data_IF_189318705230
#
_entry.id   IF_189318705230
#
_cell.length_a   1.000
_cell.length_b   1.000
_cell.length_c   1.000
_cell.angle_alpha   90.00
_cell.angle_beta   90.00
_cell.angle_gamma   90.00
#
_symmetry.space_group_name_H-M   'P 1'
#
loop_
_entity.id
_entity.type
_entity.pdbx_description
1 polymer ?
#
# COMPACT_ATOMS: atom_id res chain seq x y z
N UNK A 1 -2.40 -5.85 -12.53
CA UNK A 1 -1.47 -5.57 -11.71
C UNK A 1 -1.84 -5.01 -10.19
N UNK A 2 -2.83 -4.59 -9.80
CA UNK A 2 -3.18 -3.60 -8.64
C UNK A 2 -4.12 -4.92 -7.93
N UNK A 3 -4.38 -5.93 -8.46
CA UNK A 3 -4.50 -7.20 -7.40
C UNK A 3 -4.01 -7.76 -6.99
N UNK A 4 -2.79 -8.62 -7.71
CA UNK A 4 -1.39 -8.88 -7.66
C UNK A 4 -0.57 -8.30 -6.55
N UNK A 5 -0.12 -6.83 -6.48
CA UNK A 5 0.07 -6.39 -5.63
C UNK A 5 -0.07 -6.31 -4.02
N UNK A 6 -1.59 -6.48 -3.98
CA UNK A 6 -2.24 -6.13 -3.22
C UNK A 6 -2.55 -7.50 -2.18
N UNK A 7 -2.55 -8.83 -3.12
CA UNK A 7 -2.16 -10.22 -3.25
C UNK A 7 -0.93 -10.49 -2.52
N UNK A 8 0.42 -10.02 -2.92
CA UNK A 8 1.37 -10.20 -2.41
C UNK A 8 1.59 -9.49 -1.42
N UNK A 9 1.40 -8.05 -0.67
CA UNK A 9 1.05 -7.35 0.29
C UNK A 9 0.46 -7.92 1.77
N UNK A 10 -0.06 -8.88 1.07
CA UNK A 10 -1.58 -9.63 2.08
C UNK A 10 -1.05 -10.59 2.43
N UNK A 11 -0.28 -11.81 1.24
CA UNK A 11 0.55 -12.77 1.31
C UNK A 11 1.69 -12.74 2.46
N UNK A 12 2.17 -11.69 2.21
CA UNK A 12 3.70 -11.29 2.73
C UNK A 12 3.78 -10.96 4.15
N UNK A 13 2.20 -10.25 4.37
CA UNK A 13 1.52 -9.72 5.74
C UNK A 13 1.27 -11.33 6.80
N UNK A 14 0.87 -12.05 6.05
CA UNK A 14 0.59 -13.75 6.52
C UNK A 14 1.79 -14.31 6.93
N UNK A 15 3.02 -14.13 5.53
CA UNK A 15 4.39 -14.96 6.49
C UNK A 15 5.19 -14.08 7.57
N UNK A 16 5.00 -12.59 7.37
CA UNK A 16 6.25 -12.26 8.37
C UNK A 16 5.68 -11.59 9.55
N UNK A 17 5.43 -12.65 10.63
CA UNK A 17 5.21 -12.36 11.75
C UNK A 17 7.14 -12.51 11.92
N UNK A 18 7.49 -11.25 13.06
CA UNK A 18 8.89 -10.98 13.07
C UNK A 18 10.09 -10.94 12.57
N UNK A 19 10.39 -9.58 12.50
CA UNK A 19 11.71 -9.13 13.00
C UNK A 19 11.33 -7.67 12.66
N UNK A 20 12.01 -6.76 13.87
CA UNK A 20 11.87 -5.01 13.75
C UNK A 20 12.15 -4.33 12.72
N UNK A 21 12.06 -4.76 11.63
CA UNK A 21 13.04 -3.67 10.50
C UNK A 21 11.82 -2.84 10.12
N UNK A 22 10.52 -3.46 10.02
CA UNK A 22 9.60 -2.41 9.27
C UNK A 22 8.74 -1.26 10.11
N UNK A 23 8.92 -1.18 11.06
CA UNK A 23 9.20 -0.01 12.29
C UNK A 23 9.85 1.00 12.19
N UNK A 24 11.03 1.06 11.98
CA UNK A 24 12.21 1.68 11.89
C UNK A 24 12.09 2.97 10.25
N UNK A 25 11.90 1.70 9.26
CA UNK A 25 12.48 2.29 7.74
C UNK A 25 11.33 3.51 7.37
N UNK A 26 10.31 2.96 7.76
CA UNK A 26 8.72 3.60 7.34
C UNK A 26 8.77 4.71 8.41
N UNK A 27 9.28 4.43 9.77
CA UNK A 27 9.23 5.83 10.43
C UNK A 27 10.78 6.60 10.23
N UNK A 28 11.70 6.02 8.97
CA UNK A 28 12.58 7.25 8.50
C UNK A 28 11.78 8.39 7.70
N UNK A 29 10.41 7.87 7.15
CA UNK A 29 9.82 9.09 5.97
C UNK A 29 8.81 9.48 6.85
N UNK A 30 8.50 8.83 8.05
CA UNK A 30 7.37 9.54 8.69
C UNK A 30 7.99 10.37 10.11
N UNK A 31 9.26 10.59 10.54
CA UNK A 31 10.24 11.23 11.30
C UNK A 31 10.77 12.06 10.61
N UNK A 32 11.15 12.16 9.40
CA UNK A 32 11.25 13.36 8.36
C UNK A 32 9.98 14.37 8.05
N UNK A 33 9.34 14.31 8.94
CA UNK A 33 7.61 14.91 8.75
C UNK A 33 7.44 15.11 10.12
N UNK A 34 7.80 14.25 11.55
CA UNK A 34 6.49 13.92 12.81
C UNK A 34 7.59 14.36 13.88
N UNK A 35 8.56 15.67 13.61
CA UNK A 35 9.92 15.80 14.94
C UNK A 35 9.19 17.29 15.28
N UNK A 36 8.17 17.37 16.06
CA UNK A 36 7.79 18.76 16.83
C UNK A 36 8.47 19.67 16.19
N UNK A 37 7.72 21.20 15.66
CA UNK A 37 7.40 22.28 15.91
C UNK A 37 8.51 23.21 16.60
N UNK A 38 9.60 22.89 16.36
CA UNK A 38 10.44 23.72 17.23
C UNK A 38 11.91 24.14 16.54
N UNK A 39 11.99 24.16 14.99
CA UNK A 39 13.30 24.45 14.25
C UNK A 39 12.75 24.79 13.18
N UNK A 40 12.08 25.88 12.94
CA UNK A 40 11.34 26.04 11.35
C UNK A 40 12.61 26.64 9.96
N UNK A 41 13.80 26.42 9.72
CA UNK A 41 14.28 27.02 8.77
C UNK A 41 14.88 25.80 7.86
N UNK A 42 15.43 24.58 8.21
CA UNK A 42 16.75 23.96 7.27
C UNK A 42 15.22 22.65 6.66
N UNK A 43 14.39 22.61 7.32
CA UNK A 43 13.82 21.22 6.75
C UNK A 43 12.63 21.29 5.36
N UNK A 44 13.32 20.18 4.35
CA UNK A 44 12.51 20.46 3.53
C UNK A 44 10.64 20.16 3.64
N UNK A 45 10.22 21.85 3.86
CA UNK A 45 8.63 21.50 3.79
C UNK A 45 8.09 21.54 2.84
N UNK A 46 7.99 19.02 2.67
CA UNK A 46 7.03 18.93 1.72
C UNK A 46 5.69 18.77 2.45
N UNK A 47 4.96 19.18 1.72
CA UNK A 47 3.21 19.17 2.02
C UNK A 47 3.23 17.73 2.52
N UNK A 48 1.98 17.26 3.55
CA UNK A 48 1.63 16.42 4.09
C UNK A 48 1.13 14.97 2.57
N UNK A 49 0.62 15.73 1.96
CA UNK A 49 0.15 15.10 0.61
C UNK A 49 1.93 14.45 -0.27
N UNK A 50 2.46 15.46 -0.27
CA UNK A 50 3.84 14.55 -1.07
C UNK A 50 4.57 13.84 -0.12
N UNK A 51 4.86 13.60 1.39
CA UNK A 51 5.15 13.01 2.16
C UNK A 51 4.08 11.49 1.82
N UNK A 52 2.56 11.51 2.01
CA UNK A 52 1.84 10.33 2.03
C UNK A 52 2.21 9.98 0.75
N UNK A 53 2.52 10.46 -0.36
CA UNK A 53 2.74 9.80 -1.42
C UNK A 53 4.18 9.00 -1.62
N UNK A 54 5.32 9.70 -0.92
CA UNK A 54 6.35 9.24 -0.92
C UNK A 54 6.65 7.86 -0.01
N UNK A 55 5.89 7.63 0.76
CA UNK A 55 5.40 6.59 1.72
C UNK A 55 4.73 5.62 0.90
N UNK A 56 3.84 5.69 0.29
CA UNK A 56 2.51 4.54 -0.80
C UNK A 56 4.18 3.79 -1.63
N UNK A 57 4.58 5.18 -2.00
CA UNK A 57 5.71 4.34 -3.09
C UNK A 57 6.92 3.75 -2.75
N UNK A 58 7.71 4.37 -1.29
CA UNK A 58 8.26 3.74 -0.28
C UNK A 58 8.00 2.04 -0.37
N UNK A 59 6.74 1.70 0.20
CA UNK A 59 6.44 0.15 0.26
C UNK A 59 6.44 -0.56 -0.92
N UNK A 60 5.79 0.39 -1.60
CA UNK A 60 5.56 -0.55 -3.00
C UNK A 60 7.06 -1.46 -3.97
N UNK A 61 7.65 -0.16 -3.81
CA UNK A 61 9.22 -0.39 -3.70
C UNK A 61 9.75 -1.60 -3.15
N UNK A 62 9.36 -1.60 -1.98
CA UNK A 62 10.17 -2.69 -0.82
C UNK A 62 9.43 -4.22 -1.26
N UNK A 63 7.70 -4.75 -1.94
CA UNK A 63 7.36 -5.15 -2.23
C UNK A 63 8.13 -6.29 -3.52
N UNK A 64 8.95 -5.48 -4.33
CA UNK A 64 9.48 -5.99 -5.59
C UNK A 64 10.88 -5.66 -5.53
N UNK A 65 11.45 -5.03 -4.96
CA UNK A 65 13.04 -5.22 -4.93
C UNK A 65 13.34 -5.75 -3.28
N UNK A 66 14.29 -6.68 -3.50
CA UNK A 66 15.27 -7.10 -2.05
C UNK A 66 15.86 -6.33 -0.93
N UNK A 67 15.32 -6.15 0.32
CA UNK A 67 15.89 -5.42 0.61
C UNK A 67 18.35 -5.72 1.10
N UNK A 68 18.09 -6.17 0.20
CA UNK A 68 20.14 -6.49 0.09
C UNK A 68 20.00 -5.86 -1.03
N UNK A 69 19.36 -5.01 -2.34
CA UNK A 69 19.84 -4.08 -3.31
C UNK A 69 20.26 -2.94 -3.69
N UNK A 70 19.88 -2.38 -2.06
CA UNK A 70 19.67 -0.95 -1.95
C UNK A 70 19.79 -0.48 -0.49
N UNK A 71 20.38 0.86 -0.35
CA UNK A 71 20.36 1.45 0.98
C UNK A 71 19.06 1.93 1.18
N UNK A 72 18.27 1.09 2.29
CA UNK A 72 16.85 1.65 2.74
C UNK A 72 16.84 3.57 3.00
N UNK A 73 17.90 4.03 3.14
CA UNK A 73 17.72 5.20 3.13
C UNK A 73 18.11 6.57 2.53
N UNK A 74 19.07 6.28 0.77
CA UNK A 74 18.96 6.42 -0.32
C UNK A 74 17.38 6.41 -0.99
N UNK A 75 16.79 5.01 -0.57
CA UNK A 75 15.44 4.14 -1.53
C UNK A 75 14.43 5.34 -0.96
N UNK A 76 14.54 5.81 0.59
CA UNK A 76 13.26 6.91 1.06
C UNK A 76 13.71 7.88 0.46
N UNK A 77 14.96 8.33 0.39
CA UNK A 77 15.25 9.79 -0.50
C UNK A 77 14.90 9.64 -1.44
N UNK A 78 14.91 8.64 -2.53
CA UNK A 78 14.27 8.10 -3.74
C UNK A 78 13.15 8.45 -3.79
N UNK A 79 11.95 8.32 -2.64
CA UNK A 79 10.82 7.65 -2.92
C UNK A 79 10.44 9.55 -2.74
N UNK A 80 10.60 10.38 -1.80
CA UNK A 80 10.50 11.47 -1.47
C UNK A 80 10.86 12.42 -3.07
N UNK A 81 12.36 12.10 -3.36
CA UNK A 81 12.06 12.94 -4.48
C UNK A 81 11.51 12.70 -6.13
N UNK A 82 10.61 11.57 -6.70
CA UNK A 82 9.98 11.11 -6.93
C UNK A 82 8.65 11.52 -6.94
N UNK A 83 7.78 11.61 -5.46
CA UNK A 83 6.54 12.44 -4.99
C UNK A 83 7.05 14.00 -4.80
N UNK A 84 8.18 14.52 -4.83
CA UNK A 84 8.19 15.79 -5.15
C UNK A 84 7.94 15.83 -6.49
N UNK A 85 8.04 15.53 -7.60
CA UNK A 85 7.99 15.66 -9.10
C UNK A 85 6.52 15.40 -9.40
N UNK A 86 6.11 14.02 -8.72
CA UNK A 86 4.68 14.11 -9.10
C UNK A 86 3.50 15.15 -8.45
N UNK A 87 3.52 15.90 -7.28
CA UNK A 87 2.85 16.49 -6.67
C UNK A 87 3.24 17.83 -6.96
N UNK A 88 4.43 17.88 -7.66
CA UNK A 88 4.55 19.67 -8.08
C UNK A 88 5.25 20.74 -6.97
N UNK A 89 6.01 19.62 -6.13
CA UNK A 89 6.76 19.97 -5.06
C UNK A 89 8.50 19.54 -4.88
N UNK A 90 8.82 20.37 -6.06
CA UNK A 90 10.20 20.06 -6.79
C UNK A 90 11.24 20.31 -5.86
N UNK A 91 11.97 19.56 -5.30
CA UNK A 91 13.21 19.84 -4.76
C UNK A 91 14.60 19.17 -5.13
N UNK A 92 15.73 19.77 -4.92
CA UNK A 92 16.89 18.76 -5.34
C UNK A 92 17.46 18.32 -4.85
N UNK A 93 18.20 17.00 -5.37
CA UNK A 93 18.24 15.40 -4.68
C UNK A 93 19.62 15.88 -3.72
N UNK A 94 20.26 16.76 -4.14
CA UNK A 94 21.38 17.54 -2.45
C UNK A 94 20.53 18.04 -1.52
N UNK A 95 19.72 18.71 -2.03
CA UNK A 95 18.95 19.31 -0.45
C UNK A 95 18.15 18.17 0.99
N UNK A 96 17.34 16.91 -0.28
CA UNK A 96 16.72 16.19 0.40
C UNK A 96 17.78 15.04 1.15
N UNK A 97 19.10 14.75 0.48
CA UNK A 97 20.29 13.76 1.19
C UNK A 97 20.66 14.78 2.46
N UNK A 98 20.95 16.05 1.98
CA UNK A 98 21.34 16.78 3.12
C UNK A 98 20.64 16.85 4.41
N UNK A 99 19.48 17.37 3.94
CA UNK A 99 18.27 17.17 4.84
C UNK A 99 18.24 16.06 5.59
N UNK A 100 18.13 14.98 4.58
CA UNK A 100 18.17 13.16 5.67
C UNK A 100 19.28 13.44 6.80
N UNK A 101 20.56 13.86 5.97
CA UNK A 101 21.62 13.75 7.20
C UNK A 101 21.70 14.56 8.14
N UNK A 102 21.44 15.54 7.94
CA UNK A 102 21.53 16.96 9.25
C UNK A 102 20.20 16.65 10.35
N UNK A 103 19.37 15.52 9.82
CA UNK A 103 18.46 14.80 11.13
C UNK A 103 19.10 14.28 12.05
N UNK A 104 20.40 13.57 11.70
CA UNK A 104 21.24 12.65 12.78
C UNK A 104 22.46 13.65 13.66
N UNK A 105 22.27 15.00 12.99
CA UNK A 105 23.24 15.68 13.63
C UNK A 105 22.61 16.45 14.20
N UNK A 106 23.23 16.87 15.50
CA UNK A 106 23.01 18.47 16.76
C UNK A 106 23.16 19.97 15.20
N UNK A 107 22.26 20.50 15.54
CA UNK A 107 22.38 21.64 14.82
C UNK A 107 23.47 22.56 14.79
N UNK A 108 24.36 22.23 15.68
CA UNK A 108 25.68 23.19 15.45
C UNK A 108 26.87 21.80 14.45
N UNK A 109 26.35 20.95 13.70
CA UNK A 109 27.19 20.02 12.78
C UNK A 109 26.64 20.36 11.43
N UNK A 110 25.66 20.92 11.33
CA UNK A 110 24.60 20.60 10.25
C UNK A 110 25.28 20.96 9.11
N UNK A 111 25.80 20.76 8.04
CA UNK A 111 26.04 20.56 6.89
C UNK A 111 25.56 21.15 5.50
N UNK A 112 25.93 21.80 4.87
CA UNK A 112 25.17 22.89 3.43
C UNK A 112 24.92 21.94 2.59
N UNK A 113 23.90 21.91 1.44
CA UNK A 113 23.73 21.02 0.49
C UNK A 113 24.89 20.91 -0.77
N UNK A 114 25.57 22.18 -0.63
CA UNK A 114 27.05 22.17 -1.14
C UNK A 114 27.86 21.63 -0.89
N UNK A 115 28.09 20.55 -0.16
CA UNK A 115 29.05 20.35 0.15
C UNK A 115 29.29 19.07 -0.57
N UNK A 116 31.03 18.31 -1.12
CA UNK A 116 31.01 17.02 -2.12
C UNK A 116 30.11 16.16 -1.69
N UNK A 117 30.14 15.94 -0.43
CA UNK A 117 30.26 14.52 0.66
C UNK A 117 28.44 13.59 -0.14
N UNK A 118 27.35 14.86 -0.16
CA UNK A 118 26.38 14.59 -0.51
C UNK A 118 26.41 14.39 -2.34
N UNK A 119 27.23 14.18 -2.89
CA UNK A 119 27.44 14.19 -4.41
C UNK A 119 27.11 12.72 -4.89
N UNK A 120 27.82 12.24 -4.37
CA UNK A 120 27.56 10.57 -4.43
C UNK A 120 26.19 9.74 -3.96
N UNK A 121 25.84 10.36 -3.29
CA UNK A 121 24.39 9.71 -2.24
C UNK A 121 22.92 10.32 -3.64
N UNK A 122 23.63 11.71 -3.33
CA UNK A 122 22.42 12.24 -4.81
C UNK A 122 22.64 11.66 -6.09
N UNK A 123 23.65 11.29 -6.94
CA UNK A 123 23.55 10.64 -8.39
C UNK A 123 22.75 9.03 -7.61
N UNK A 124 23.11 8.33 -6.74
CA UNK A 124 21.78 6.95 -6.14
C UNK A 124 21.16 7.73 -6.26
N UNK A 125 20.27 8.47 -5.81
CA UNK A 125 19.28 8.42 -5.30
C UNK A 125 18.77 9.26 -6.83
N UNK A 126 18.79 9.87 -7.72
CA UNK A 126 18.64 9.23 -9.49
C UNK A 126 19.00 8.17 -9.89
N UNK A 127 19.66 7.30 -9.58
CA UNK A 127 19.31 5.75 -9.96
C UNK A 127 18.19 4.97 -9.77
N UNK A 128 17.98 5.16 -8.45
CA UNK A 128 16.82 4.63 -7.58
C UNK A 128 15.13 5.06 -7.87
N UNK A 129 15.48 6.53 -8.11
CA UNK A 129 14.13 6.97 -9.06
C UNK A 129 13.60 6.09 -10.59
N UNK A 130 14.69 5.69 -11.16
CA UNK A 130 13.98 4.95 -12.21
C UNK A 130 13.43 3.61 -11.86
N UNK A 131 14.42 2.80 -10.96
CA UNK A 131 13.91 1.50 -10.30
C UNK A 131 12.07 1.85 -9.66
N UNK A 132 12.08 2.82 -8.94
CA UNK A 132 10.96 3.28 -8.38
C UNK A 132 9.58 3.66 -9.53
N UNK A 133 9.91 4.29 -10.31
CA UNK A 133 8.87 4.35 -11.38
C UNK A 133 8.48 3.08 -12.09
N UNK A 134 9.62 2.04 -12.67
CA UNK A 134 9.12 0.73 -12.50
C UNK A 134 8.65 0.41 -11.73
N UNK A 135 8.78 0.51 -10.69
CA UNK A 135 8.16 -0.50 -9.88
C UNK A 135 6.50 0.06 -9.75
N UNK A 136 6.46 1.00 -10.07
CA UNK A 136 5.01 1.80 -9.43
C UNK A 136 4.16 1.41 -11.20
N UNK A 137 4.83 0.98 -12.43
CA UNK A 137 4.00 0.85 -13.51
C UNK A 137 3.65 2.33 -13.99
N UNK A 138 4.20 3.53 -13.70
CA UNK A 138 3.97 5.15 -13.73
C UNK A 138 2.77 5.28 -13.73
N UNK A 139 2.08 4.54 -12.58
CA UNK A 139 0.61 4.79 -12.34
C UNK A 139 0.70 6.33 -11.03
N UNK A 140 0.44 6.81 -11.66
CA UNK A 140 0.84 8.93 -10.89
C UNK A 140 -0.17 8.75 -9.93
N UNK A 141 -1.80 7.82 -10.20
CA UNK A 141 -2.73 8.47 -9.68
C UNK A 141 -2.54 8.04 -7.94
N UNK A 142 -2.01 9.22 -7.00
CA UNK A 142 -2.35 9.61 -5.72
C UNK A 142 -3.58 9.59 -5.31
N UNK A 143 -4.16 8.76 -4.28
CA UNK A 143 -5.37 8.94 -3.77
C UNK A 143 -5.17 8.91 -2.23
N UNK A 144 -5.79 9.95 -1.04
CA UNK A 144 -5.38 9.85 0.22
C UNK A 144 -6.82 10.10 0.87
N UNK A 145 -6.66 9.61 2.12
CA UNK A 145 -7.90 9.22 3.19
C UNK A 145 -8.65 10.55 3.19
N UNK A 146 -7.47 11.74 3.56
CA UNK A 146 -7.62 12.63 4.41
C UNK A 146 -9.10 13.30 3.77
N UNK A 147 -9.43 13.43 2.12
CA UNK A 147 -10.39 13.86 1.82
C UNK A 147 -11.54 13.43 1.91
N UNK A 148 -11.73 11.87 2.21
CA UNK A 148 -12.77 11.30 2.35
C UNK A 148 -12.89 11.03 4.10
N UNK A 149 -11.90 11.30 4.57
CA UNK A 149 -11.99 11.57 6.32
C UNK A 149 -13.18 12.45 6.53
N UNK A 150 -12.80 14.19 5.92
CA UNK A 150 -13.89 15.41 6.04
C UNK A 150 -15.48 14.93 5.43
N UNK A 151 -15.27 14.29 4.31
CA UNK A 151 -16.72 13.53 4.13
C UNK A 151 -17.32 12.72 5.14
N UNK A 152 -16.92 11.60 5.48
CA UNK A 152 -17.26 11.12 6.33
C UNK A 152 -17.59 11.91 7.62
N UNK A 153 -16.80 12.47 8.05
CA UNK A 153 -17.45 12.88 9.61
C UNK A 153 -18.04 14.16 9.47
N UNK A 154 -18.64 14.94 8.47
CA UNK A 154 -19.50 15.64 8.09
C UNK A 154 -20.80 14.72 7.85
N UNK A 155 -20.70 13.34 7.41
CA UNK A 155 -22.01 12.51 7.63
C UNK A 155 -22.41 11.88 8.50
N UNK A 156 -21.20 11.71 9.69
CA UNK A 156 -21.72 11.07 11.10
C UNK A 156 -21.80 12.29 12.01
N UNK A 157 -21.56 13.69 11.44
CA UNK A 157 -22.15 15.12 11.95
C UNK A 157 -20.95 15.08 13.34
N UNK A 158 -19.90 14.68 13.01
CA UNK A 158 -18.54 15.17 13.76
C UNK A 158 -18.14 16.72 12.96
N UNK A 159 -18.22 17.61 13.71
CA UNK A 159 -17.83 19.11 13.73
C UNK A 159 -15.83 19.09 13.00
N UNK A 160 -15.58 20.07 12.43
CA UNK A 160 -14.40 20.34 12.66
C UNK A 160 -13.28 20.39 13.65
N UNK A 161 -13.56 21.09 14.40
CA UNK A 161 -14.04 21.39 16.42
C UNK A 161 -13.45 20.27 17.12
N UNK A 162 -14.56 18.86 16.78
CA UNK A 162 -14.40 17.67 17.25
C UNK A 162 -13.15 17.21 17.72
N UNK A 163 -13.17 16.61 19.24
CA UNK A 163 -11.89 15.71 19.54
C UNK A 163 -11.37 14.55 18.24
N UNK A 164 -12.96 14.19 18.09
CA UNK A 164 -12.92 12.89 17.22
C UNK A 164 -12.26 12.89 15.80
N UNK A 165 -12.29 13.65 15.46
CA UNK A 165 -12.05 14.82 14.56
C UNK A 165 -10.24 14.91 14.05
N UNK A 166 -9.65 15.58 15.28
CA UNK A 166 -8.98 15.63 15.27
C UNK A 166 -7.96 14.45 15.45
N UNK A 167 -8.14 13.71 16.26
CA UNK A 167 -7.81 11.93 16.76
C UNK A 167 -7.52 10.86 15.16
N UNK A 168 -9.19 11.45 14.61
CA UNK A 168 -8.98 10.75 13.54
C UNK A 168 -8.24 10.85 11.89
N UNK A 169 -8.31 12.38 12.53
CA UNK A 169 -6.84 13.03 11.19
C UNK A 169 -5.19 12.35 11.58
N UNK A 170 -5.15 12.72 13.01
CA UNK A 170 -3.64 12.32 13.68
C UNK A 170 -3.48 10.38 13.71
N UNK A 171 -4.62 9.93 13.69
CA UNK A 171 -4.81 8.45 13.40
C UNK A 171 -4.20 8.44 11.91
N UNK A 172 -4.77 9.19 11.08
CA UNK A 172 -5.11 8.97 9.59
C UNK A 172 -3.49 9.04 9.43
N UNK A 173 -2.85 9.94 9.70
CA UNK A 173 -1.57 10.11 9.62
C UNK A 173 -0.38 8.80 9.79
N UNK A 174 -0.65 8.57 11.00
CA UNK A 174 0.06 7.31 11.93
C UNK A 174 -0.39 6.45 10.76
N UNK A 175 -1.27 5.75 10.19
CA UNK A 175 -1.30 4.76 9.29
C UNK A 175 -0.75 4.39 8.38
N UNK A 176 0.04 6.01 7.86
CA UNK A 176 1.24 5.27 6.94
C UNK A 176 2.13 4.74 7.00
N UNK A 177 2.47 4.60 8.29
CA UNK A 177 3.98 3.61 9.08
C UNK A 177 2.93 2.41 8.96
N UNK A 178 1.92 1.93 8.44
CA UNK A 178 1.79 0.56 8.00
C UNK A 178 1.42 0.27 7.11
N UNK A 179 1.37 -1.03 6.65
CA UNK A 179 0.91 -1.40 4.94
C UNK A 179 -0.59 -1.42 4.53
N UNK A 180 -1.54 -0.60 5.35
CA UNK A 180 -2.52 -0.07 4.80
C UNK A 180 -3.45 0.36 3.68
N UNK A 181 -2.46 1.53 3.47
CA UNK A 181 -2.57 2.35 1.70
C UNK A 181 -1.91 1.27 0.64
N UNK A 182 -1.52 0.42 1.10
CA UNK A 182 -1.59 -1.00 -0.28
C UNK A 182 -2.49 -1.64 0.22
N UNK A 183 -3.08 -1.96 1.53
CA UNK A 183 -3.51 -2.86 1.35
C UNK A 183 -5.06 -2.65 0.98
N UNK A 184 -5.85 -1.38 1.25
CA UNK A 184 -6.96 -0.83 1.53
C UNK A 184 -7.20 0.38 0.81
N UNK A 185 -9.04 0.42 -0.11
CA UNK A 185 -8.89 2.00 -0.56
C UNK A 185 -9.12 3.19 0.39
N UNK A 186 -9.13 4.22 -0.15
CA UNK A 186 -9.21 5.48 0.50
C UNK A 186 -10.44 5.81 1.54
N UNK A 187 -11.54 5.10 1.08
CA UNK A 187 -12.35 5.17 1.59
C UNK A 187 -12.65 4.20 3.02
N UNK A 188 -11.85 3.10 2.86
CA UNK A 188 -11.63 2.13 4.13
C UNK A 188 -11.08 2.49 4.92
N UNK A 189 -9.76 3.00 4.88
CA UNK A 189 -9.16 4.06 4.94
C UNK A 189 -9.34 5.08 6.29
N UNK A 190 -10.18 5.71 5.73
CA UNK A 190 -10.45 6.85 6.48
C UNK A 190 -11.48 6.67 7.12
N UNK A 191 -12.57 5.40 6.80
CA UNK A 191 -14.03 4.64 7.73
C UNK A 191 -13.04 4.25 8.87
N UNK A 192 -11.73 3.40 9.04
CA UNK A 192 -11.22 2.43 9.60
C UNK A 192 -10.56 3.99 10.75
N UNK A 193 -9.97 4.79 10.73
CA UNK A 193 -9.45 6.28 11.57
C UNK A 193 -10.53 6.56 12.24
N UNK A 194 -12.19 7.19 11.45
CA UNK A 194 -12.74 7.74 12.08
C UNK A 194 -13.82 6.71 13.15
N UNK A 195 -13.95 5.09 12.93
CA UNK A 195 -14.11 4.20 14.07
C UNK A 195 -13.34 4.25 15.10
N UNK A 196 -11.76 4.00 14.78
CA UNK A 196 -10.93 3.63 15.99
C UNK A 196 -11.10 5.22 16.78
N UNK A 197 -10.91 6.34 16.53
CA UNK A 197 -11.04 7.52 17.30
C UNK A 197 -12.18 7.90 18.05
N UNK A 198 -13.28 7.34 17.61
CA UNK A 198 -14.77 7.36 18.49
C UNK A 198 -14.53 6.27 19.34
N UNK A 199 -13.81 4.99 19.01
CA UNK A 199 -13.78 4.06 19.99
C UNK A 199 -12.75 4.38 21.03
N UNK A 200 -11.72 4.83 20.78
CA UNK A 200 -10.64 5.36 21.67
C UNK A 200 -11.40 6.16 22.55
N UNK A 201 -11.82 7.62 22.23
CA UNK A 201 -12.19 8.37 22.86
C UNK A 201 -13.55 7.90 24.01
N UNK A 202 -14.13 6.85 23.30
CA UNK A 202 -15.50 6.03 24.29
C UNK A 202 -16.59 7.01 24.20
N UNK A 203 -16.68 7.76 22.93
CA UNK A 203 -18.25 8.32 22.51
C UNK A 203 -18.97 7.92 21.08
N UNK A 204 -19.61 6.48 21.59
CA UNK A 204 -20.12 5.88 20.80
C UNK A 204 -21.00 6.09 19.51
N UNK A 205 -20.51 5.78 18.40
CA UNK A 205 -21.38 6.12 17.37
C UNK A 205 -22.09 4.52 16.50
N UNK A 206 -23.06 4.21 17.10
CA UNK A 206 -24.17 3.03 16.58
C UNK A 206 -23.81 2.72 15.12
N UNK A 207 -24.54 3.88 14.32
CA UNK A 207 -24.42 3.53 12.86
C UNK A 207 -23.19 3.75 12.16
N UNK A 208 -22.01 4.29 12.38
CA UNK A 208 -20.44 3.94 12.27
C UNK A 208 -19.89 2.61 12.98
N UNK A 209 -20.37 1.99 14.15
CA UNK A 209 -19.97 0.94 14.28
C UNK A 209 -20.64 -0.40 13.71
N UNK A 210 -22.17 -0.02 13.60
CA UNK A 210 -22.85 -1.23 12.94
C UNK A 210 -22.66 -1.68 11.59
N UNK A 211 -21.87 0.01 11.05
CA UNK A 211 -21.41 -0.50 9.38
C UNK A 211 -22.76 -0.17 8.45
N UNK A 212 -23.63 0.26 8.87
CA UNK A 212 -24.97 0.48 7.86
C UNK A 212 -25.02 1.08 6.92
N UNK A 213 -23.78 1.91 6.90
CA UNK A 213 -23.30 2.51 5.08
C UNK A 213 -22.05 2.23 4.37
N UNK A 214 -22.24 0.75 4.54
CA UNK A 214 -20.82 -0.20 3.70
C UNK A 214 -21.05 -0.06 2.62
N UNK A 215 -22.30 0.07 1.96
CA UNK A 215 -22.30 -0.37 0.98
C UNK A 215 -22.56 1.02 0.26
N UNK A 216 -22.81 2.30 0.48
CA UNK A 216 -22.63 3.37 0.57
C UNK A 216 -20.72 4.13 -0.07
N UNK A 217 -20.15 3.74 1.12
CA UNK A 217 -18.92 4.38 0.80
C UNK A 217 -18.34 3.03 0.07
N UNK A 218 -18.53 1.96 -0.42
CA UNK A 218 -18.01 1.03 -1.50
C UNK A 218 -16.78 -0.15 -0.49
N UNK A 219 -16.91 0.14 0.74
CA UNK A 219 -16.15 -0.48 1.93
C UNK A 219 -16.74 -2.04 2.69
N UNK A 220 -16.13 -2.57 2.85
CA UNK A 220 -16.30 -4.10 3.76
C UNK A 220 -16.03 -4.10 5.44
N UNK A 221 -16.25 -4.84 6.24
CA UNK A 221 -16.90 -5.06 7.33
C UNK A 221 -15.45 -5.61 7.58
N UNK A 222 -15.18 -6.19 6.61
CA UNK A 222 -13.75 -7.36 7.04
C UNK A 222 -12.49 -6.58 6.41
N UNK A 223 -12.55 -5.85 5.41
CA UNK A 223 -11.54 -4.42 4.84
C UNK A 223 -11.45 -3.86 6.15
N UNK A 224 -11.91 -3.08 6.72
CA UNK A 224 -12.33 -2.27 8.20
C UNK A 224 -11.75 -2.85 9.12
N UNK A 225 -12.27 -3.89 9.43
CA UNK A 225 -11.52 -5.00 10.53
C UNK A 225 -9.85 -4.68 10.36
N UNK A 226 -9.59 -5.35 9.27
CA UNK A 226 -7.80 -5.62 9.22
C UNK A 226 -7.18 -4.50 9.35
N UNK A 227 -7.76 -3.15 9.02
CA UNK A 227 -7.26 -2.27 9.33
C UNK A 227 -6.88 -1.18 10.71
N UNK A 228 -7.87 -1.73 11.34
CA UNK A 228 -8.12 -1.53 12.86
C UNK A 228 -6.86 -2.19 13.35
N UNK A 229 -7.10 -3.29 13.33
CA UNK A 229 -5.72 -4.51 13.76
C UNK A 229 -4.56 -3.90 13.14
N UNK A 230 -3.93 -3.60 12.23
CA UNK A 230 -3.08 -3.45 11.66
C UNK A 230 -2.73 -1.69 12.58
N UNK A 231 -3.72 -0.67 12.51
CA UNK A 231 -3.55 0.22 13.86
C UNK A 231 -3.35 -0.10 14.88
N UNK A 232 -4.42 -1.34 16.04
CA UNK A 232 -3.90 -1.27 17.34
C UNK A 232 -2.64 -1.86 17.33
N UNK A 233 -2.15 -2.80 16.65
CA UNK A 233 -0.86 -3.25 16.39
C UNK A 233 0.49 -2.27 16.35
N UNK A 234 0.25 -1.37 15.65
CA UNK A 234 1.18 -0.28 15.63
C UNK A 234 1.48 0.35 16.70
N UNK A 235 0.09 0.57 17.78
CA UNK A 235 0.26 1.41 18.67
C UNK A 235 0.53 0.46 19.72
N UNK A 236 -0.19 -0.84 20.01
CA UNK A 236 0.62 -1.90 20.85
C UNK A 236 1.90 -2.24 21.08
N UNK A 237 2.73 -1.92 19.57
CA UNK A 237 4.25 -2.45 19.54
C UNK A 237 5.41 -1.36 19.53
N UNK A 238 4.56 0.23 19.15
CA UNK A 238 5.97 1.07 18.55
C UNK A 238 4.83 2.25 19.16
N UNK A 239 4.59 2.14 20.18
CA UNK A 239 3.57 3.20 20.67
C UNK A 239 4.42 4.92 20.88
N UNK A 240 5.57 5.06 21.14
CA UNK A 240 6.73 6.15 21.39
C UNK A 240 7.09 6.30 19.82
N UNK A 241 6.87 6.12 19.00
CA UNK A 241 6.88 6.25 17.38
C UNK A 241 5.87 7.13 17.01
N UNK A 242 4.26 6.95 17.28
CA UNK A 242 3.39 7.53 16.72
C UNK A 242 2.93 8.61 17.35
N UNK A 243 2.22 9.19 16.52
CA UNK A 243 1.75 10.75 17.18
C UNK A 243 0.51 10.46 18.32
N UNK A 244 -0.33 9.79 17.74
CA UNK A 244 -1.43 8.98 18.81
C UNK A 244 -1.00 8.13 19.98
N UNK A 245 -0.03 7.28 19.69
CA UNK A 245 0.48 6.26 20.83
C UNK A 245 0.47 6.88 22.19
N UNK A 246 1.30 8.58 21.96
CA UNK A 246 1.91 8.82 23.43
C UNK A 246 0.27 9.20 24.13
N UNK A 247 -0.67 9.59 23.44
CA UNK A 247 -1.93 10.20 24.73
C UNK A 247 -2.33 9.74 25.04
N UNK A 248 -2.48 7.82 24.41
CA UNK A 248 -3.57 7.23 25.27
C UNK A 248 -1.95 6.21 26.08
N UNK A 249 -2.61 5.72 27.49
CA UNK A 249 -1.70 4.52 27.91
C UNK A 249 -2.26 2.80 26.85
N UNK A 250 -1.39 2.30 27.53
CA UNK A 250 -1.38 0.85 26.62
C UNK A 250 -2.53 0.22 26.94
N UNK A 251 -3.58 0.10 28.35
CA UNK A 251 -5.14 -0.27 28.47
C UNK A 251 -6.16 -0.31 27.65
N UNK A 252 -5.69 1.72 26.79
CA UNK A 252 -6.78 1.85 26.13
C UNK A 252 -7.36 1.59 25.01
N UNK A 253 -5.71 1.29 24.61
CA UNK A 253 -6.03 0.07 22.88
C UNK A 253 -6.23 -1.40 23.31
N UNK A 254 -5.75 -2.16 24.26
CA UNK A 254 -6.23 -3.31 24.68
C UNK A 254 -7.98 -3.23 25.07
N UNK A 255 -8.11 -2.32 25.72
CA UNK A 255 -9.75 -2.29 25.99
C UNK A 255 -10.30 -1.75 24.26
N UNK A 256 -10.07 -1.47 23.87
CA UNK A 256 -10.25 -1.62 22.17
C UNK A 256 -10.52 -2.98 21.25
N UNK A 257 -9.28 -3.24 21.56
CA UNK A 257 -8.81 -4.45 20.50
C UNK A 257 -9.55 -6.48 21.25
N UNK A 258 -9.85 -5.80 22.67
CA UNK A 258 -10.58 -6.95 22.43
C UNK A 258 -12.05 -7.36 22.46
N UNK A 259 -12.89 -6.48 21.78
CA UNK A 259 -14.24 -6.60 21.68
C UNK A 259 -14.57 -6.56 19.83
N UNK A 260 -12.86 -6.24 18.97
CA UNK A 260 -13.22 -6.44 17.82
C UNK A 260 -12.66 -7.77 17.78
N UNK A 261 -11.61 -8.30 18.83
CA UNK A 261 -10.78 -9.80 18.11
C UNK A 261 -12.45 -10.97 18.61
N UNK A 262 -13.09 -10.37 19.86
CA UNK A 262 -14.53 -11.08 19.83
C UNK A 262 -15.36 -11.40 18.54
N UNK A 263 -15.31 -10.25 17.80
CA UNK A 263 -15.98 -9.66 16.68
C UNK A 263 -15.96 -11.10 15.55
N UNK A 264 -14.29 -11.09 15.49
CA UNK A 264 -13.80 -11.56 14.61
C UNK A 264 -13.83 -13.07 14.71
N UNK A 265 -14.36 -13.82 15.57
CA UNK A 265 -14.12 -15.28 15.92
C UNK A 265 -15.95 -15.86 16.01
N UNK A 266 -16.38 -14.56 16.11
CA UNK A 266 -18.33 -14.81 16.25
C UNK A 266 -18.61 -14.87 14.88
N UNK A 267 -18.24 -13.77 14.21
CA UNK A 267 -18.37 -13.96 12.98
C UNK A 267 -17.75 -14.22 12.13
N UNK A 268 -16.67 -15.08 12.10
CA UNK A 268 -15.31 -15.63 11.57
C UNK A 268 -15.06 -14.94 10.39
N UNK A 269 -14.37 -13.84 11.09
CA UNK A 269 -14.24 -12.56 9.91
C UNK A 269 -12.41 -13.00 9.30
N UNK A 270 -12.23 -13.42 8.08
CA UNK A 270 -11.00 -14.13 7.52
C UNK A 270 -10.32 -12.63 8.17
N UNK A 271 -8.84 -12.83 9.10
CA UNK A 271 -7.71 -11.67 9.77
C UNK A 271 -7.17 -11.21 8.17
N UNK A 272 -7.60 -11.65 7.22
CA UNK A 272 -6.56 -11.26 5.73
C UNK A 272 -7.66 -11.12 4.72
N UNK A 273 -8.16 -10.29 3.95
CA UNK A 273 -9.31 -10.31 3.16
C UNK A 273 -8.50 -10.58 1.57
N UNK A 274 -9.12 -12.14 1.26
CA UNK A 274 -9.06 -12.66 -0.22
C UNK A 274 -9.09 -12.13 -1.02
N UNK A 275 -8.49 -12.10 -2.36
CA UNK A 275 -8.85 -10.90 -3.45
C UNK A 275 -10.29 -12.20 -4.25
N UNK A 276 -11.25 -11.44 -3.94
CA UNK A 276 -12.44 -12.51 -5.06
C UNK A 276 -12.83 -13.88 -4.34
N UNK A 277 -13.84 -13.57 -3.00
CA UNK A 277 -15.08 -14.19 -2.91
C UNK A 277 -16.22 -13.73 -2.73
N UNK A 278 -16.93 -13.56 -4.13
CA UNK A 278 -18.58 -13.25 -4.44
C UNK A 278 -18.77 -14.42 -4.58
N UNK A 279 -19.20 -15.40 -3.83
CA UNK A 279 -19.76 -17.19 -4.61
C UNK A 279 -19.48 -18.03 -3.52
N UNK A 280 -20.54 -18.42 -3.07
CA UNK A 280 -20.55 -19.87 -2.00
C UNK A 280 -19.93 -20.72 -2.69
N UNK A 281 -18.95 -21.42 -1.79
CA UNK A 281 -18.29 -22.64 -1.77
C UNK A 281 -17.52 -23.04 -1.06
N UNK A 282 -17.90 -23.38 0.32
CA UNK A 282 -17.14 -24.33 1.29
C UNK A 282 -16.10 -25.44 1.03
N UNK A 283 -14.68 -25.01 0.73
CA UNK A 283 -13.94 -26.45 0.74
C UNK A 283 -12.94 -26.78 2.26
N UNK A 284 -13.37 -27.47 3.23
CA UNK A 284 -12.42 -27.30 3.91
C UNK A 284 -10.79 -27.75 3.47
N UNK A 285 -9.73 -27.16 3.81
CA UNK A 285 -8.78 -28.15 3.52
C UNK A 285 -8.16 -29.02 4.64
N UNK A 286 -8.25 -30.44 4.44
CA UNK A 286 -7.68 -31.28 5.04
C UNK A 286 -6.45 -31.55 4.66
N UNK A 287 -5.74 -31.80 6.25
CA UNK A 287 -4.53 -31.42 5.91
C UNK A 287 -3.94 -33.11 6.08
N UNK A 288 -3.28 -33.94 4.74
CA UNK A 288 -2.50 -35.26 4.39
C UNK A 288 -1.45 -34.73 3.41
N UNK A 289 -0.35 -34.65 3.68
CA UNK A 289 1.27 -34.72 3.41
C UNK A 289 0.61 -35.50 2.02
N UNK A 290 1.75 -34.73 0.68
CA UNK A 290 2.06 -35.69 -0.39
C UNK A 290 3.06 -34.71 -1.12
N UNK A 291 3.99 -35.58 -1.30
CA UNK A 291 5.54 -35.51 -2.02
C UNK A 291 5.57 -34.36 -2.59
N UNK A 292 7.08 -33.54 -2.89
CA UNK A 292 7.20 -32.63 -3.97
C UNK A 292 7.00 -32.91 -5.22
N UNK A 293 6.13 -32.53 -6.55
CA UNK A 293 5.73 -32.44 -7.52
C UNK A 293 6.62 -31.81 -8.43
N UNK A 294 7.44 -32.46 -9.28
CA UNK A 294 8.20 -31.21 -9.99
C UNK A 294 7.88 -30.85 -11.26
N UNK A 295 6.89 -30.29 -11.15
CA UNK A 295 6.44 -29.40 -12.03
C UNK A 295 7.13 -27.93 -12.24
N UNK A 296 8.36 -27.92 -13.08
CA UNK A 296 8.83 -26.76 -13.85
C UNK A 296 7.90 -25.39 -14.29
N UNK A 297 8.05 -24.26 -13.37
CA UNK A 297 7.32 -23.31 -14.14
C UNK A 297 7.76 -22.71 -15.19
N UNK A 298 6.84 -22.14 -16.13
CA UNK A 298 7.08 -21.59 -17.55
C UNK A 298 7.99 -20.04 -17.05
N UNK A 299 9.35 -19.93 -17.65
CA UNK A 299 10.26 -19.06 -17.48
C UNK A 299 9.07 -17.94 -17.85
N UNK A 300 9.79 -16.45 -17.39
CA UNK A 300 9.47 -15.38 -17.91
C UNK A 300 10.39 -14.68 -19.07
N UNK A 301 9.84 -14.32 -19.85
CA UNK A 301 10.58 -13.45 -20.95
C UNK A 301 11.79 -12.68 -20.83
N UNK A 302 11.87 -12.04 -19.66
CA UNK A 302 12.61 -10.81 -19.25
C UNK A 302 13.67 -11.10 -18.32
N UNK A 303 13.80 -12.57 -17.86
CA UNK A 303 15.10 -13.55 -17.06
C UNK A 303 16.25 -12.83 -17.56
N UNK A 304 17.33 -12.09 -17.07
CA UNK A 304 18.57 -11.85 -17.74
C UNK A 304 19.41 -12.99 -17.41
N UNK A 305 19.67 -13.91 -19.10
CA UNK A 305 20.89 -14.80 -18.77
C UNK A 305 22.40 -14.35 -18.69
N UNK A 306 22.98 -15.12 -17.13
CA UNK A 306 24.05 -14.62 -17.01
C UNK A 306 25.17 -14.86 -18.59
N UNK A 307 26.01 -14.95 -18.80
CA UNK A 307 26.66 -14.52 -19.97
C UNK A 307 27.37 -16.41 -20.02
N UNK A 308 27.36 -17.17 -18.65
CA UNK A 308 28.14 -17.96 -19.56
C UNK A 308 26.84 -19.68 -18.97
N UNK A 309 26.18 -19.31 -19.69
CA UNK A 309 25.21 -20.57 -19.66
C UNK A 309 24.69 -21.41 -21.43
N UNK A 310 24.99 -22.29 -21.23
CA UNK A 310 24.24 -23.05 -22.55
C UNK A 310 23.24 -23.00 -22.85
N UNK A 311 23.31 -22.76 -24.25
CA UNK A 311 22.10 -22.75 -25.03
C UNK A 311 21.42 -24.04 -25.40
N UNK A 312 20.33 -24.70 -25.07
CA UNK A 312 19.48 -25.62 -25.57
C UNK A 312 18.18 -25.37 -26.65
N UNK A 313 18.78 -25.82 -27.56
CA UNK A 313 18.04 -27.31 -28.78
C UNK A 313 17.25 -24.86 -29.35
N UNK A 314 17.82 -24.35 -30.14
CA UNK A 314 16.65 -23.48 -31.36
C UNK A 314 15.98 -24.26 -31.95
N UNK A 315 14.87 -24.49 -32.84
CA UNK A 315 14.11 -24.92 -34.09
C UNK A 315 14.63 -24.33 -35.50
N UNK A 316 15.29 -24.50 -36.20
CA UNK A 316 16.11 -22.85 -37.06
C UNK A 316 15.30 -22.34 -37.80
N UNK A 317 14.02 -22.34 -37.39
CA UNK A 317 12.58 -21.33 -38.35
C UNK A 317 12.11 -20.35 -37.81
N UNK A 318 13.19 -19.83 -36.98
CA UNK A 318 12.65 -18.27 -35.95
C UNK A 318 13.77 -17.27 -36.07
N UNK A 319 15.02 -16.94 -37.05
CA UNK A 319 15.92 -16.57 -36.71
C UNK A 319 15.83 -14.96 -37.55
N UNK A 320 14.13 -14.49 -37.78
CA UNK A 320 14.33 -13.28 -38.65
C UNK A 320 13.26 -12.51 -38.51
N UNK A 321 11.71 -13.18 -37.87
CA UNK A 321 10.63 -12.74 -37.35
C UNK A 321 10.87 -11.84 -36.11
N UNK A 322 9.95 -10.70 -36.18
CA UNK A 322 9.81 -9.79 -34.72
C UNK A 322 8.50 -10.14 -33.89
N UNK A 323 9.22 -10.90 -32.88
CA UNK A 323 8.20 -11.38 -31.64
C UNK A 323 7.20 -11.05 -31.48
N UNK A 324 6.16 -11.63 -32.25
CA UNK A 324 4.77 -11.23 -31.79
C UNK A 324 4.19 -11.88 -30.45
N UNK A 325 3.46 -11.07 -29.72
CA UNK A 325 2.98 -11.65 -28.76
C UNK A 325 2.32 -13.13 -29.12
N UNK A 326 2.58 -13.78 -29.02
CA UNK A 326 2.11 -15.41 -28.95
C UNK A 326 1.41 -15.56 -27.54
N UNK A 327 0.19 -14.83 -28.12
CA UNK A 327 -1.40 -15.25 -27.61
C UNK A 327 -1.52 -17.11 -27.29
N UNK A 328 -1.90 -17.23 -26.16
CA UNK A 328 -1.96 -18.79 -26.19
C UNK A 328 -3.51 -19.35 -27.13
N UNK A 329 -3.16 -20.11 -28.02
CA UNK A 329 -4.34 -20.16 -28.83
C UNK A 329 -5.43 -20.86 -28.35
N UNK A 330 -6.03 -21.59 -27.18
CA UNK A 330 -6.64 -21.87 -26.53
C UNK A 330 -7.34 -20.99 -25.97
N UNK A 331 -6.60 -19.69 -25.73
CA UNK A 331 -7.56 -18.63 -25.17
C UNK A 331 -7.85 -17.87 -25.91
N UNK A 332 -7.31 -17.56 -27.51
CA UNK A 332 -8.21 -16.88 -28.75
C UNK A 332 -8.83 -17.57 -29.04
N UNK A 333 -8.53 -19.23 -29.30
CA UNK A 333 -10.44 -19.95 -29.58
C UNK A 333 -11.10 -19.54 -28.69
N UNK A 334 -11.16 -19.51 -27.21
CA UNK A 334 -12.20 -19.75 -26.09
C UNK A 334 -13.29 -18.33 -26.27
N UNK A 335 -11.97 -17.08 -26.48
CA UNK A 335 -12.46 -15.68 -26.24
C UNK A 335 -13.46 -15.51 -27.58
N UNK A 336 -12.89 -16.22 -29.41
CA UNK A 336 -13.79 -16.26 -30.47
C UNK A 336 -14.75 -17.22 -30.30
N UNK A 337 -14.88 -18.22 -29.48
CA UNK A 337 -16.49 -18.65 -29.34
C UNK A 337 -17.07 -17.82 -28.57
N UNK A 338 -17.02 -17.09 -27.61
CA UNK A 338 -17.18 -15.96 -26.32
C UNK A 338 -18.27 -14.59 -27.55
N UNK A 339 -17.17 -14.28 -28.18
CA UNK A 339 -17.61 -13.57 -28.99
C UNK A 339 -18.55 -13.43 -30.69
N UNK A 340 -18.58 -15.14 -30.60
CA UNK A 340 -19.75 -15.05 -31.93
C UNK A 340 -21.11 -15.52 -31.40
N UNK A 341 -20.87 -16.23 -30.41
CA UNK A 341 -22.37 -15.46 -29.71
C UNK A 341 -23.24 -14.44 -29.51
N UNK A 342 -23.17 -13.13 -29.65
CA UNK A 342 -23.17 -11.76 -29.71
C UNK A 342 -23.44 -11.87 -31.07
N UNK A 343 -22.97 -12.18 -32.58
CA UNK A 343 -22.66 -12.13 -33.59
C UNK A 343 -23.96 -12.93 -34.47
N UNK A 344 -24.84 -13.53 -33.66
CA UNK A 344 -25.85 -14.13 -34.26
C UNK A 344 -26.94 -13.45 -34.43
N UNK A 345 -27.70 -12.77 -35.61
CA UNK A 345 -28.71 -11.95 -36.25
C UNK A 345 -29.79 -13.05 -36.23
N UNK A 346 -30.52 -13.17 -34.92
CA UNK A 346 -31.87 -13.58 -35.01
C UNK A 346 -33.10 -12.85 -35.49
N UNK A 347 -33.18 -13.42 -36.96
CA UNK A 347 -34.46 -12.30 -37.51
C UNK A 347 -35.89 -13.26 -37.66
N UNK A 348 -36.35 -12.81 -36.82
CA UNK A 348 -38.20 -12.89 -36.68
C UNK A 348 -38.53 -12.42 -38.08
N UNK A 349 -39.42 -13.25 -39.00
CA UNK A 349 -40.25 -12.96 -39.60
C UNK A 349 -41.55 -12.71 -39.14
N UNK A 350 -42.31 -11.91 -39.55
CA UNK A 350 -43.68 -11.63 -39.52
C UNK A 350 -44.69 -11.30 -39.93
N UNK A 351 -45.18 -12.43 -40.48
CA UNK A 351 -46.33 -12.30 -42.21
C UNK A 351 -47.80 -11.03 -41.28
N UNK A 352 -47.82 -10.02 -42.55
CA UNK A 352 -48.44 -9.02 -42.02
C UNK A 352 -49.83 -9.55 -43.05
N UNK A 353 -51.13 -10.13 -42.40
CA UNK A 353 -52.44 -10.32 -43.09
C UNK A 353 -53.11 -9.07 -43.63
N UNK A 354 -52.69 -8.85 -45.00
CA UNK A 354 -54.00 -7.49 -46.00
C UNK A 354 -55.15 -7.28 -45.39
#
# INVERSE_FOLDING_TARGET
MRWVLIALARSLCACWVWHGLTTSDGLYICKLNSSNDEMLSLRCYSPVRTSNTAVKYYHRFRLIHSDSEYNYIDAAAAALFTACKIEDTLKKSRDIVCAAYNLKLPPSEHLTPDDPVFESNARSVIGLERLMLEAFGFDFRTHHPQKSLIKLARHYHFTKESEVFYLAWEICMDLYRTFAPLKQTTQTMAYSCLELAVRLLDQRCEPLESGVDYAKWSTSREAVMETLLDLLELYTHSRTQTSVGHRFPPDQFLKVRIPLNQEIKDKQIPRYTSPGTTGNGSEQYDSRGKQPDNRQRPYHPLTPVAANGDRRGESERGRDAPLRFILDPAWAAEEKRQVGEYFKVEMEEYEVEE
#
